data_IF_328499054446
#
_entry.id   IF_328499054446
#
_cell.length_a   1.000
_cell.length_b   1.000
_cell.length_c   1.000
_cell.angle_alpha   90.00
_cell.angle_beta   90.00
_cell.angle_gamma   90.00
#
_symmetry.space_group_name_H-M   'P 1'
#
loop_
_entity.id
_entity.type
_entity.pdbx_description
1 polymer ?
#
# COMPACT_ATOMS: atom_id res chain seq x y z
N UNK A 1 -37.58 -31.21 -12.07
CA UNK A 1 -36.90 -30.19 -13.22
C UNK A 1 -37.01 -29.20 -12.77
N UNK A 2 -37.56 -28.28 -12.10
CA UNK A 2 -37.61 -27.03 -11.49
C UNK A 2 -35.87 -26.65 -10.79
N UNK A 3 -35.94 -27.84 -9.57
CA UNK A 3 -34.58 -27.86 -9.33
C UNK A 3 -33.49 -28.08 -9.53
N UNK A 4 -33.03 -28.84 -10.61
CA UNK A 4 -32.23 -29.20 -11.79
C UNK A 4 -32.05 -27.86 -12.19
N UNK A 5 -32.53 -27.54 -13.38
CA UNK A 5 -32.39 -25.90 -13.20
C UNK A 5 -31.94 -24.91 -13.22
N UNK A 6 -32.41 -25.02 -11.57
CA UNK A 6 -31.79 -23.31 -10.64
C UNK A 6 -30.37 -24.12 -10.25
N UNK A 7 -29.76 -25.35 -10.16
CA UNK A 7 -28.55 -25.48 -9.61
C UNK A 7 -27.73 -25.29 -10.95
N UNK A 8 -28.49 -25.74 -11.87
CA UNK A 8 -27.08 -25.51 -13.36
C UNK A 8 -27.05 -23.86 -13.83
N UNK A 9 -28.54 -23.10 -13.76
CA UNK A 9 -28.38 -21.93 -13.51
C UNK A 9 -27.22 -21.20 -11.96
N UNK A 10 -27.24 -21.64 -11.44
CA UNK A 10 -26.44 -21.20 -9.96
C UNK A 10 -24.88 -21.35 -10.48
N UNK A 11 -24.95 -22.79 -11.56
CA UNK A 11 -23.43 -22.90 -11.60
C UNK A 11 -22.54 -22.76 -12.80
N UNK A 12 -23.46 -21.81 -13.63
CA UNK A 12 -23.43 -20.75 -14.63
C UNK A 12 -23.05 -19.64 -14.16
N UNK A 13 -23.51 -18.93 -12.86
CA UNK A 13 -23.35 -17.94 -12.56
C UNK A 13 -22.02 -17.87 -11.74
N UNK A 14 -21.51 -18.80 -11.09
CA UNK A 14 -19.87 -18.76 -10.41
C UNK A 14 -18.79 -19.06 -11.45
N UNK A 15 -19.29 -19.85 -12.61
CA UNK A 15 -18.19 -19.40 -13.81
C UNK A 15 -17.58 -18.09 -14.23
N UNK A 16 -18.46 -17.21 -14.31
CA UNK A 16 -18.25 -15.69 -14.42
C UNK A 16 -17.46 -14.65 -13.96
N UNK A 17 -17.53 -15.29 -12.44
CA UNK A 17 -16.70 -14.82 -11.26
C UNK A 17 -14.81 -14.64 -11.41
N UNK A 18 -14.56 -15.39 -12.40
CA UNK A 18 -13.08 -15.91 -12.87
C UNK A 18 -12.35 -14.84 -14.39
N UNK A 19 -13.16 -13.92 -14.93
CA UNK A 19 -12.14 -13.02 -15.98
C UNK A 19 -11.50 -11.63 -15.17
N UNK A 20 -10.26 -12.27 -15.58
CA UNK A 20 -9.18 -10.78 -15.04
C UNK A 20 -9.32 -10.36 -16.30
N UNK A 21 -9.72 -9.28 -16.04
CA UNK A 21 -9.68 -7.99 -17.39
C UNK A 21 -8.57 -7.16 -17.72
N UNK A 22 -7.38 -8.71 -17.94
CA UNK A 22 -6.52 -7.82 -18.40
C UNK A 22 -5.72 -8.81 -19.48
N UNK A 23 -6.31 -8.68 -20.52
CA UNK A 23 -6.13 -9.50 -21.44
C UNK A 23 -5.13 -8.58 -22.83
N UNK A 24 -4.81 -7.58 -22.60
CA UNK A 24 -3.95 -6.88 -23.74
C UNK A 24 -2.53 -6.52 -22.59
N UNK A 25 -1.44 -6.60 -23.83
CA UNK A 25 0.08 -6.33 -23.62
C UNK A 25 0.00 -5.17 -23.73
N UNK A 26 0.35 -4.23 -22.33
CA UNK A 26 0.75 -2.75 -22.11
C UNK A 26 2.42 -2.61 -22.97
N UNK A 27 2.00 -1.94 -24.47
CA UNK A 27 3.49 -2.01 -24.79
C UNK A 27 4.16 -0.43 -24.48
N UNK A 28 4.71 -0.58 -22.86
CA UNK A 28 5.01 0.69 -22.35
C UNK A 28 5.96 -0.01 -21.12
N UNK A 29 6.70 0.70 -20.40
CA UNK A 29 7.50 0.65 -19.38
C UNK A 29 6.06 0.58 -18.02
N UNK A 30 5.93 -0.53 -17.75
CA UNK A 30 4.71 -0.90 -16.68
C UNK A 30 4.71 0.52 -15.56
N UNK A 31 3.96 1.21 -15.68
CA UNK A 31 3.63 2.30 -14.17
C UNK A 31 3.18 1.87 -13.61
N UNK A 32 4.08 0.43 -12.34
CA UNK A 32 3.54 0.43 -11.05
C UNK A 32 2.50 1.25 -10.56
N UNK A 33 1.02 1.46 -10.64
CA UNK A 33 0.16 2.19 -10.17
C UNK A 33 -0.26 2.42 -9.16
N UNK A 34 0.42 0.93 -8.41
CA UNK A 34 0.31 1.61 -7.02
C UNK A 34 1.41 0.51 -6.17
N UNK A 35 2.70 0.97 -6.29
CA UNK A 35 3.66 1.17 -5.56
C UNK A 35 3.58 1.09 -3.88
N UNK A 36 3.76 0.46 -3.01
CA UNK A 36 4.00 0.67 -1.69
C UNK A 36 4.99 0.44 -0.97
N UNK A 37 5.60 1.20 -0.45
CA UNK A 37 6.67 1.10 0.14
C UNK A 37 6.67 1.10 1.91
N UNK A 38 7.08 -0.10 2.61
CA UNK A 38 7.04 -0.32 4.24
C UNK A 38 8.80 -0.49 4.64
N UNK A 39 8.62 0.76 5.68
CA UNK A 39 9.81 1.39 6.67
C UNK A 39 9.26 0.39 8.15
N UNK A 40 9.89 -0.72 8.32
CA UNK A 40 9.60 -1.33 9.10
C UNK A 40 10.72 -1.18 10.43
N UNK A 41 10.58 -1.66 11.38
CA UNK A 41 11.23 -1.60 12.93
C UNK A 41 11.94 -0.08 13.20
N UNK A 42 10.97 1.12 12.74
CA UNK A 42 11.73 1.97 12.81
C UNK A 42 11.06 2.86 14.55
N UNK A 43 11.85 3.57 14.69
CA UNK A 43 11.09 4.89 15.87
C UNK A 43 10.38 5.61 15.23
N UNK A 44 9.42 6.27 15.34
CA UNK A 44 8.04 6.86 14.73
C UNK A 44 8.10 7.63 15.33
N UNK A 45 8.28 9.37 15.22
CA UNK A 45 7.94 10.39 15.83
C UNK A 45 6.72 10.86 15.16
N UNK A 46 5.37 10.75 15.57
CA UNK A 46 4.31 11.28 15.07
C UNK A 46 4.20 12.41 14.95
N UNK A 47 3.95 12.99 16.15
CA UNK A 47 3.60 14.47 16.83
C UNK A 47 4.31 14.66 17.61
N UNK A 48 5.12 16.27 18.06
CA UNK A 48 5.93 16.66 19.35
C UNK A 48 5.86 15.44 20.79
N UNK A 49 5.09 14.82 21.09
CA UNK A 49 5.04 13.68 22.35
C UNK A 49 4.53 12.68 21.61
N UNK A 50 4.30 12.15 20.49
CA UNK A 50 3.87 10.98 19.73
C UNK A 50 4.76 10.16 19.57
N UNK A 51 5.28 9.24 19.85
CA UNK A 51 6.35 8.86 19.49
C UNK A 51 6.01 7.14 19.89
N UNK A 52 6.23 6.17 18.43
CA UNK A 52 5.80 4.64 18.36
C UNK A 52 6.88 3.81 17.88
N UNK A 53 7.23 2.78 17.53
CA UNK A 53 7.95 1.80 17.81
C UNK A 53 6.95 0.73 16.45
N UNK A 54 7.28 0.71 15.01
CA UNK A 54 6.55 -0.14 14.30
C UNK A 54 6.44 0.28 12.62
N UNK A 55 6.32 0.27 11.97
CA UNK A 55 5.74 0.53 10.34
C UNK A 55 5.30 1.77 10.05
N UNK A 56 5.69 2.59 8.87
CA UNK A 56 5.48 3.46 8.53
C UNK A 56 5.26 2.68 6.63
N UNK A 57 3.86 3.18 6.34
CA UNK A 57 3.41 2.64 4.81
C UNK A 57 2.99 3.29 4.24
N UNK A 58 3.76 3.69 2.91
CA UNK A 58 3.35 5.03 2.08
C UNK A 58 3.26 4.34 0.35
N UNK A 59 1.62 4.78 -0.31
CA UNK A 59 1.48 4.27 -0.99
C UNK A 59 1.60 5.63 -2.33
N UNK A 60 2.81 5.87 -3.28
CA UNK A 60 2.30 6.77 -4.40
C UNK A 60 2.97 8.05 -3.68
N UNK A 61 3.92 8.33 -2.93
CA UNK A 61 4.11 9.55 -2.15
C UNK A 61 3.21 10.02 -0.52
N UNK A 62 2.12 8.93 -0.34
CA UNK A 62 1.48 9.67 0.69
C UNK A 62 1.35 8.41 1.58
N UNK A 63 1.12 9.01 3.11
CA UNK A 63 1.15 8.14 4.30
C UNK A 63 -0.06 7.24 4.16
N UNK A 64 -0.27 6.20 3.96
CA UNK A 64 -1.85 5.67 4.53
C UNK A 64 -1.96 4.97 5.21
N UNK A 65 -0.53 4.02 6.35
CA UNK A 65 -0.87 3.70 7.54
C UNK A 65 0.62 3.68 8.40
N UNK A 66 0.33 3.94 9.46
CA UNK A 66 1.49 4.24 10.24
C UNK A 66 1.06 3.08 11.81
N UNK A 67 2.38 2.49 12.51
CA UNK A 67 1.65 2.08 13.58
C UNK A 67 2.50 0.46 14.04
N UNK A 68 2.35 0.24 15.58
CA UNK A 68 3.14 -1.28 15.62
C UNK A 68 2.63 -2.17 14.61
N UNK A 69 1.65 -2.50 14.24
CA UNK A 69 1.24 -3.17 13.48
C UNK A 69 0.64 -3.41 11.93
N UNK A 70 0.78 -3.37 11.13
CA UNK A 70 0.53 -2.54 9.63
C UNK A 70 0.36 -3.97 8.65
N UNK A 71 -0.69 -4.38 8.31
CA UNK A 71 -0.99 -4.89 7.31
C UNK A 71 -0.65 -4.48 5.78
N UNK A 72 0.73 -5.47 5.52
CA UNK A 72 0.94 -4.76 4.18
C UNK A 72 0.50 -5.53 2.62
N UNK A 73 0.20 -4.76 1.99
CA UNK A 73 -0.02 -5.73 0.65
C UNK A 73 1.15 -6.12 -0.32
N UNK A 74 0.48 -6.68 -1.06
CA UNK A 74 1.08 -7.50 -1.68
C UNK A 74 1.99 -6.84 -2.66
N UNK A 75 3.60 -7.03 -3.06
CA UNK A 75 4.21 -6.60 -3.77
C UNK A 75 4.71 -4.87 -3.30
N UNK A 76 4.92 -5.32 -1.91
CA UNK A 76 5.40 -4.23 -0.87
C UNK A 76 7.10 -4.13 -0.86
N UNK A 77 7.36 -3.25 -1.33
CA UNK A 77 8.49 -3.15 -0.89
C UNK A 77 9.00 -2.85 0.18
N UNK A 78 9.92 -3.64 0.94
CA UNK A 78 9.85 -3.66 2.45
C UNK A 78 11.82 -3.01 2.93
N UNK A 79 11.48 -2.03 3.62
CA UNK A 79 12.67 -1.51 4.43
C UNK A 79 12.92 -2.02 5.81
N UNK A 80 14.33 -2.26 6.23
CA UNK A 80 14.36 -2.35 7.54
C UNK A 80 14.90 -1.28 8.17
N UNK A 81 14.49 -0.52 9.11
CA UNK A 81 15.05 0.30 9.90
C UNK A 81 15.24 -0.03 11.22
N UNK A 82 15.43 -0.63 11.69
CA UNK A 82 16.05 -1.40 12.57
C UNK A 82 16.61 0.18 13.43
N UNK A 83 16.80 0.50 15.04
CA UNK A 83 17.78 1.33 15.41
C UNK A 83 17.71 2.59 14.82
N UNK A 84 16.90 2.80 13.32
CA UNK A 84 16.96 4.12 13.33
C UNK A 84 15.33 5.16 13.82
N UNK A 85 15.31 5.88 13.06
CA UNK A 85 14.39 7.04 13.89
C UNK A 85 13.81 7.94 12.33
N UNK A 86 12.74 8.08 12.60
CA UNK A 86 11.66 8.67 10.95
C UNK A 86 11.28 10.05 12.45
N UNK A 87 10.70 11.14 11.42
CA UNK A 87 10.62 12.23 11.97
C UNK A 87 9.35 12.96 10.63
N UNK A 88 8.65 13.85 10.69
CA UNK A 88 8.31 14.57 10.06
C UNK A 88 9.54 15.51 9.37
N UNK A 89 8.93 15.80 7.89
CA UNK A 89 10.59 16.68 7.41
C UNK A 89 10.18 18.18 8.34
N UNK A 90 11.63 18.61 8.53
CA UNK A 90 11.56 20.00 8.78
C UNK A 90 10.89 21.13 7.96
N UNK A 91 10.52 22.32 8.61
CA UNK A 91 10.21 22.78 7.49
C UNK A 91 10.64 24.77 7.81
N UNK A 92 11.64 24.97 6.65
CA UNK A 92 11.99 25.92 7.39
C UNK A 92 11.74 27.54 6.15
N UNK A 93 10.97 28.26 7.30
CA UNK A 93 10.10 29.54 6.43
C UNK A 93 10.89 30.65 6.67
N UNK A 94 11.96 30.41 6.48
CA UNK A 94 13.08 32.03 6.22
C UNK A 94 14.46 31.46 5.54
N UNK A 95 14.42 30.35 4.68
CA UNK A 95 15.51 29.60 3.56
C UNK A 95 15.42 30.78 2.89
N UNK A 96 16.76 30.91 2.20
CA UNK A 96 16.91 31.90 0.75
C UNK A 96 17.56 31.02 -0.12
N UNK A 97 17.08 29.48 0.14
CA UNK A 97 17.57 28.39 -0.97
C UNK A 97 16.48 28.22 -1.98
N UNK A 98 16.56 29.04 -2.90
CA UNK A 98 16.24 28.81 -4.22
C UNK A 98 15.65 30.14 -4.69
N UNK A 99 16.44 31.24 -4.04
CA UNK A 99 16.20 32.34 -4.32
C UNK A 99 17.17 32.81 -6.04
#
# INVERSE_FOLDING_TARGET
MRVVLSILMCFVLFLNHAQDVNLYPTNGVKQQKDLYYAFTNATLHISGSLTTKGTLLIQNGKIVKVGAIVSLPKGTVKLDMKGKHIYPSFVDVYSNYGQ
#
